data_IF_787871054227
#
_entry.id   IF_787871054227
#
_cell.length_a   1.000
_cell.length_b   1.000
_cell.length_c   1.000
_cell.angle_alpha   90.00
_cell.angle_beta   90.00
_cell.angle_gamma   90.00
#
_symmetry.space_group_name_H-M   'P 1'
#
loop_
_entity.id
_entity.type
_entity.pdbx_description
1 polymer ?
#
# COMPACT_ATOMS: atom_id res chain seq x y z
N UNK A 1 -12.24 26.63 -4.59
CA UNK A 1 -11.29 26.53 -5.88
C UNK A 1 -10.31 26.61 -4.53
N UNK A 2 -9.68 26.16 -4.07
CA UNK A 2 -8.31 25.76 -2.90
C UNK A 2 -7.50 25.04 -3.56
N UNK A 3 -6.45 25.50 -4.77
CA UNK A 3 -5.35 24.70 -4.69
C UNK A 3 -4.16 24.87 -3.91
N UNK A 4 -4.13 23.81 -2.58
CA UNK A 4 -3.06 23.74 -1.72
C UNK A 4 -2.41 22.79 -2.70
N UNK A 5 -1.73 23.62 -3.03
CA UNK A 5 -0.24 22.17 -3.54
C UNK A 5 0.64 22.49 -1.98
N UNK A 6 0.41 21.58 -1.56
CA UNK A 6 1.05 21.01 -0.35
C UNK A 6 2.35 20.69 -1.23
N UNK A 7 3.59 21.66 -0.90
CA UNK A 7 4.94 21.40 -1.26
C UNK A 7 5.40 21.01 0.18
N UNK A 8 6.21 19.70 0.25
CA UNK A 8 6.51 19.22 1.23
C UNK A 8 8.35 19.17 0.84
N UNK A 9 8.87 20.09 1.79
CA UNK A 9 10.20 20.26 1.79
C UNK A 9 10.80 19.17 2.00
N UNK A 10 11.95 18.58 2.09
CA UNK A 10 12.86 18.16 2.71
C UNK A 10 12.88 17.91 3.83
N UNK A 11 12.74 19.28 4.89
CA UNK A 11 12.89 18.86 6.55
C UNK A 11 11.62 18.15 6.97
N UNK A 12 10.24 18.53 6.28
CA UNK A 12 9.00 18.14 6.10
C UNK A 12 8.96 17.02 6.06
N UNK A 13 9.78 15.89 4.96
CA UNK A 13 9.69 14.45 4.91
C UNK A 13 10.69 13.87 5.87
N UNK A 14 12.02 14.45 6.51
CA UNK A 14 12.75 14.39 7.24
C UNK A 14 11.76 13.59 8.71
N UNK A 15 11.26 14.89 8.75
CA UNK A 15 10.37 14.56 10.30
C UNK A 15 9.29 13.69 10.22
N UNK A 16 8.69 13.28 9.26
CA UNK A 16 7.34 12.13 9.10
C UNK A 16 8.32 10.95 8.50
N UNK A 17 9.41 10.36 8.33
CA UNK A 17 10.10 9.23 8.13
C UNK A 17 10.50 9.17 9.59
N UNK A 18 11.12 9.93 10.24
CA UNK A 18 11.61 9.80 12.29
C UNK A 18 10.36 9.77 12.41
N UNK A 19 8.86 10.02 12.43
CA UNK A 19 7.92 9.80 13.50
C UNK A 19 7.33 8.41 13.53
N UNK A 20 7.43 8.21 11.88
CA UNK A 20 6.88 6.66 11.50
C UNK A 20 7.95 5.49 11.05
N UNK A 21 9.11 5.71 11.82
CA UNK A 21 10.28 4.93 12.08
C UNK A 21 10.68 4.39 10.35
N UNK A 22 10.70 5.37 9.58
CA UNK A 22 11.26 5.47 8.25
C UNK A 22 12.81 5.50 7.85
N UNK A 23 13.25 4.97 7.24
CA UNK A 23 14.80 4.69 6.89
C UNK A 23 14.17 6.07 5.83
N UNK A 24 15.18 7.34 6.05
CA UNK A 24 14.75 8.98 5.00
C UNK A 24 16.66 8.23 4.38
N UNK A 25 16.55 8.75 3.05
CA UNK A 25 17.92 8.76 2.17
C UNK A 25 17.72 10.03 1.27
N UNK A 26 18.25 11.04 1.42
CA UNK A 26 18.52 12.26 0.59
C UNK A 26 19.85 12.12 -0.31
N UNK A 27 19.42 11.55 -1.75
CA UNK A 27 20.12 12.10 -2.41
C UNK A 27 20.44 13.24 -3.74
N UNK A 28 21.34 14.01 -3.14
CA UNK A 28 20.95 15.25 -3.33
C UNK A 28 22.19 15.82 -4.41
N UNK A 29 21.13 15.48 -5.71
CA UNK A 29 21.73 15.73 -7.24
C UNK A 29 23.18 15.33 -7.46
N UNK A 30 23.46 13.68 -7.13
CA UNK A 30 24.58 13.52 -7.50
C UNK A 30 24.78 13.31 -8.99
N UNK A 31 26.17 13.92 -9.46
CA UNK A 31 26.23 13.96 -10.83
C UNK A 31 26.92 12.39 -11.31
N UNK A 32 27.00 11.73 -11.13
CA UNK A 32 27.80 10.20 -11.81
C UNK A 32 27.09 9.40 -10.36
N UNK A 33 27.24 8.24 -11.31
CA UNK A 33 27.25 6.72 -10.18
C UNK A 33 28.16 6.43 -9.20
N UNK A 34 29.32 7.04 -9.02
CA UNK A 34 29.88 6.96 -8.11
C UNK A 34 29.73 7.88 -6.91
N UNK A 35 29.10 8.86 -7.18
CA UNK A 35 28.53 9.87 -6.33
C UNK A 35 27.23 9.12 -5.56
N UNK A 36 26.19 8.84 -6.43
CA UNK A 36 25.18 7.93 -6.11
C UNK A 36 25.30 6.83 -4.98
N UNK A 37 26.57 5.90 -5.79
CA UNK A 37 26.67 4.63 -4.54
C UNK A 37 27.13 5.29 -3.25
N UNK A 38 27.77 6.84 -3.19
CA UNK A 38 28.52 6.56 -2.21
C UNK A 38 27.92 7.47 -1.53
N UNK A 39 26.37 8.08 -1.53
CA UNK A 39 25.34 8.88 -1.00
C UNK A 39 24.83 7.67 -0.35
N UNK A 40 24.22 6.63 -1.05
CA UNK A 40 23.91 5.56 -0.98
C UNK A 40 24.53 4.79 0.67
N UNK A 41 25.94 4.77 0.45
CA UNK A 41 26.80 4.26 1.28
C UNK A 41 26.77 4.98 2.79
N UNK A 42 26.76 6.06 2.18
CA UNK A 42 26.53 7.08 3.52
C UNK A 42 25.43 7.33 4.35
N UNK A 43 24.36 7.08 3.94
CA UNK A 43 23.13 6.78 4.41
C UNK A 43 22.46 5.32 4.78
N UNK A 44 24.07 4.17 5.27
CA UNK A 44 23.63 3.16 5.53
C UNK A 44 22.76 2.14 4.62
N UNK A 45 22.31 2.71 3.42
CA UNK A 45 21.36 2.24 3.00
C UNK A 45 21.90 0.58 1.91
N UNK A 46 23.16 0.94 1.84
CA UNK A 46 24.34 -0.21 1.17
C UNK A 46 25.55 -0.07 1.17
N UNK A 47 25.58 -1.41 1.70
CA UNK A 47 27.23 -1.31 2.07
C UNK A 47 28.47 -1.10 1.47
N UNK A 48 29.80 -0.69 2.18
CA UNK A 48 30.78 0.02 1.07
C UNK A 48 31.63 -1.00 0.25
N UNK A 49 31.00 -2.13 -0.17
CA UNK A 49 31.59 -2.77 -1.23
C UNK A 49 30.53 -2.34 -2.42
N UNK A 50 29.55 -1.88 -2.06
CA UNK A 50 28.71 -0.88 -3.23
C UNK A 50 29.71 -0.26 -4.46
N UNK A 51 30.45 0.26 -4.10
CA UNK A 51 31.14 1.65 -4.21
C UNK A 51 31.26 1.99 -6.01
N UNK A 52 31.34 1.15 -6.95
CA UNK A 52 31.25 1.17 -7.96
C UNK A 52 30.31 -0.22 -8.99
N UNK A 53 29.43 -0.85 -8.63
CA UNK A 53 28.77 -2.05 -8.98
C UNK A 53 26.96 -1.53 -8.82
N UNK A 54 26.47 -1.76 -9.86
CA UNK A 54 25.27 -1.99 -9.83
C UNK A 54 24.54 -3.10 -9.41
N UNK A 55 25.21 -4.22 -9.84
CA UNK A 55 24.71 -5.87 -9.44
C UNK A 55 24.90 -5.90 -8.16
N UNK A 56 26.12 -5.31 -7.37
CA UNK A 56 25.93 -5.37 -5.75
C UNK A 56 25.11 -4.19 -5.29
N UNK A 57 24.61 -3.14 -5.87
CA UNK A 57 23.69 -2.49 -5.09
C UNK A 57 22.36 -3.49 -5.10
N UNK A 58 22.18 -3.92 -6.63
CA UNK A 58 21.00 -4.96 -6.76
C UNK A 58 20.37 -6.00 -5.56
N UNK A 59 21.96 -6.70 -5.44
CA UNK A 59 21.74 -7.89 -4.95
C UNK A 59 21.42 -7.27 -3.31
N UNK A 60 22.12 -6.36 -2.80
CA UNK A 60 21.79 -5.91 -1.61
C UNK A 60 20.29 -5.48 -1.06
N UNK A 61 19.64 -4.46 -2.02
CA UNK A 61 18.62 -3.74 -2.10
C UNK A 61 17.66 -5.04 -2.68
N UNK A 62 17.63 -6.17 -2.73
CA UNK A 62 16.79 -7.20 -3.47
C UNK A 62 17.14 -8.08 -2.22
N UNK A 63 17.42 -8.41 -1.24
CA UNK A 63 17.55 -9.39 -0.24
C UNK A 63 16.67 -9.49 0.46
N UNK A 64 15.62 -10.22 1.20
CA UNK A 64 14.93 -10.66 1.75
C UNK A 64 15.04 -9.80 3.03
N UNK A 65 14.42 -9.03 3.48
CA UNK A 65 14.76 -8.26 4.80
C UNK A 65 13.86 -8.60 5.63
N UNK A 66 14.17 -8.52 6.78
CA UNK A 66 13.31 -9.23 8.32
C UNK A 66 12.05 -8.36 7.94
N UNK A 67 10.94 -9.40 8.53
CA UNK A 67 9.33 -8.77 8.57
C UNK A 67 9.53 -7.17 9.30
N UNK A 68 10.22 -7.18 10.23
CA UNK A 68 10.24 -5.99 10.85
C UNK A 68 10.94 -5.04 10.53
N UNK A 69 11.28 -4.56 9.00
CA UNK A 69 12.28 -4.08 8.50
C UNK A 69 11.22 -2.77 7.87
N UNK A 70 11.54 -1.75 8.83
CA UNK A 70 10.71 -0.32 8.59
C UNK A 70 10.57 -0.46 7.31
N UNK A 71 9.80 1.34 6.61
CA UNK A 71 9.84 1.58 5.37
C UNK A 71 10.95 2.24 5.40
N UNK A 72 11.42 2.73 3.89
CA UNK A 72 12.44 3.00 3.62
C UNK A 72 12.03 4.21 2.60
N UNK A 73 12.21 5.51 2.36
CA UNK A 73 11.99 6.55 1.83
C UNK A 73 13.18 7.46 1.43
N UNK A 74 13.47 7.30 0.06
CA UNK A 74 14.84 7.98 -0.87
C UNK A 74 13.91 9.06 -1.57
N UNK A 75 14.44 10.19 -1.52
CA UNK A 75 14.58 11.78 -1.98
C UNK A 75 15.41 11.81 -2.98
N UNK A 76 15.20 11.67 -3.80
CA UNK A 76 16.19 12.07 -5.16
C UNK A 76 16.49 12.92 -6.03
N UNK A 77 16.95 14.26 -5.55
CA UNK A 77 17.06 15.82 -6.03
C UNK A 77 17.59 15.72 -7.42
N UNK A 78 17.47 16.25 -8.18
CA UNK A 78 18.20 16.74 -9.19
C UNK A 78 18.67 15.41 -10.09
N UNK A 79 18.10 14.51 -10.68
CA UNK A 79 17.80 13.15 -10.89
C UNK A 79 18.20 13.53 -12.49
N UNK A 80 18.61 14.83 -13.11
CA UNK A 80 18.68 14.88 -14.55
C UNK A 80 19.98 14.99 -14.48
N UNK A 81 21.06 15.47 -13.13
CA UNK A 81 22.29 15.36 -12.89
C UNK A 81 23.07 14.00 -13.49
N UNK A 82 22.60 13.12 -13.49
CA UNK A 82 23.18 11.86 -13.39
C UNK A 82 22.68 10.97 -15.22
N UNK A 83 23.70 10.62 -15.47
CA UNK A 83 23.68 10.08 -16.67
C UNK A 83 22.39 9.08 -17.00
N UNK A 84 21.62 9.39 -17.99
CA UNK A 84 20.12 8.77 -17.90
C UNK A 84 20.43 7.17 -18.19
N UNK A 85 21.64 6.58 -18.86
CA UNK A 85 21.76 5.04 -18.78
C UNK A 85 21.75 4.46 -16.89
N UNK A 86 22.73 5.20 -16.18
CA UNK A 86 23.04 5.53 -15.02
C UNK A 86 21.58 5.38 -13.93
N UNK A 87 20.77 6.40 -14.60
CA UNK A 87 19.77 6.64 -13.86
C UNK A 87 18.43 5.91 -14.31
N UNK A 88 18.26 5.24 -15.00
CA UNK A 88 17.78 4.43 -15.99
C UNK A 88 18.06 2.66 -14.94
N UNK A 89 19.16 2.36 -15.06
CA UNK A 89 19.69 1.78 -14.43
C UNK A 89 19.68 1.32 -12.59
N UNK A 90 19.56 2.63 -11.93
CA UNK A 90 19.00 2.60 -10.44
C UNK A 90 17.36 2.58 -10.47
N UNK A 91 16.71 3.44 -10.83
CA UNK A 91 15.42 3.19 -11.17
C UNK A 91 14.68 1.81 -11.34
N UNK A 92 15.41 1.37 -12.23
CA UNK A 92 15.05 -0.51 -12.51
C UNK A 92 15.25 -1.44 -11.07
N UNK A 93 16.53 -1.30 -10.29
CA UNK A 93 16.99 -1.75 -9.31
C UNK A 93 15.97 -1.59 -8.19
N UNK A 94 16.10 -0.09 -7.63
CA UNK A 94 14.61 0.17 -7.08
C UNK A 94 13.46 -0.24 -7.10
N UNK A 95 13.14 -0.47 -7.96
CA UNK A 95 11.59 -0.86 -8.64
C UNK A 95 11.66 -2.61 -8.44
N UNK A 96 12.65 -3.21 -8.73
CA UNK A 96 12.58 -4.79 -8.65
C UNK A 96 12.84 -5.00 -6.65
N UNK A 97 13.81 -3.90 -6.17
CA UNK A 97 13.52 -4.35 -4.92
C UNK A 97 12.60 -3.97 -3.45
N UNK A 98 11.76 -2.78 -4.14
CA UNK A 98 10.51 -2.52 -3.99
C UNK A 98 9.61 -3.59 -4.05
N UNK A 99 9.34 -4.29 -5.17
CA UNK A 99 8.89 -5.41 -5.30
C UNK A 99 8.89 -6.67 -5.04
N UNK A 100 10.16 -6.44 -4.45
CA UNK A 100 10.80 -8.41 -3.69
C UNK A 100 10.76 -7.38 -2.13
N UNK A 101 10.99 -6.45 -1.87
CA UNK A 101 10.52 -6.56 -0.12
C UNK A 101 9.38 -6.59 -0.09
N UNK A 102 8.00 -6.32 -0.49
CA UNK A 102 6.56 -6.43 -0.41
C UNK A 102 6.41 -7.87 -0.28
N UNK A 103 6.88 -8.31 -1.30
CA UNK A 103 6.66 -9.78 -1.02
C UNK A 103 7.00 -10.87 -0.66
N UNK A 104 8.17 -9.85 0.65
CA UNK A 104 8.95 -10.93 1.78
C UNK A 104 7.96 -9.96 3.12
N UNK A 105 7.13 -9.48 3.11
CA UNK A 105 6.77 -8.66 3.99
C UNK A 105 7.42 -7.73 4.82
N UNK A 106 8.30 -7.12 4.00
CA UNK A 106 9.12 -6.11 4.73
C UNK A 106 8.52 -4.63 3.94
N UNK A 107 8.58 -3.61 5.12
CA UNK A 107 8.45 -2.21 5.11
C UNK A 107 8.36 -1.60 3.55
N UNK A 108 7.81 -0.74 2.79
CA UNK A 108 7.74 -0.37 1.63
C UNK A 108 9.11 0.59 0.97
N UNK A 109 9.68 0.57 -0.23
CA UNK A 109 10.91 1.43 -0.45
C UNK A 109 10.05 2.05 -1.45
N UNK A 110 10.37 3.63 -1.36
CA UNK A 110 9.78 4.60 -2.04
C UNK A 110 10.77 5.55 -2.50
N UNK A 111 10.96 5.97 -3.73
CA UNK A 111 11.78 6.88 -4.14
C UNK A 111 11.07 7.84 -5.17
N UNK A 112 11.01 9.09 -4.41
CA UNK A 112 10.85 10.76 -4.60
C UNK A 112 11.47 11.17 -5.42
N UNK A 113 11.68 11.80 -6.78
CA UNK A 113 12.25 12.65 -7.36
C UNK A 113 11.94 13.57 -7.73
N UNK A 114 12.52 14.89 -7.78
CA UNK A 114 12.23 16.14 -7.60
C UNK A 114 13.68 17.26 -7.78
N UNK A 115 13.15 18.58 -8.20
CA UNK A 115 13.85 19.37 -8.35
C UNK A 115 15.00 19.90 -7.22
N UNK A 116 15.58 20.41 -7.18
CA UNK A 116 17.08 20.84 -6.07
C UNK A 116 16.27 20.95 -5.09
N UNK A 117 17.05 21.28 -3.74
CA UNK A 117 16.67 21.57 -2.87
C UNK A 117 15.98 23.27 -2.58
N UNK A 118 16.18 24.42 -3.48
CA UNK A 118 15.89 25.15 -3.09
C UNK A 118 14.52 25.20 -3.87
N UNK A 119 13.95 24.43 -4.77
CA UNK A 119 12.93 24.21 -5.16
C UNK A 119 12.10 23.46 -4.30
N UNK A 120 11.16 23.48 -3.49
CA UNK A 120 10.02 23.09 -3.39
C UNK A 120 9.72 21.79 -4.15
N UNK A 121 9.83 20.52 -3.73
CA UNK A 121 9.33 18.89 -4.36
C UNK A 121 8.10 18.97 -4.42
N UNK A 122 7.95 19.21 -5.57
CA UNK A 122 5.94 19.06 -5.88
C UNK A 122 5.87 17.48 -5.51
N UNK A 123 4.59 17.52 -4.48
CA UNK A 123 4.67 16.47 -4.31
C UNK A 123 3.95 15.96 -5.42
N UNK A 124 4.01 14.86 -5.94
CA UNK A 124 3.66 14.51 -7.53
C UNK A 124 2.06 14.25 -7.59
N UNK A 125 1.46 15.06 -8.69
CA UNK A 125 0.16 15.36 -8.88
C UNK A 125 -0.06 14.14 -8.89
N UNK A 126 -0.49 13.71 -7.84
CA UNK A 126 -1.21 12.06 -7.82
C UNK A 126 -2.49 12.21 -8.46
N UNK A 127 -2.57 11.62 -9.88
CA UNK A 127 -3.25 11.67 -11.03
C UNK A 127 -4.90 11.23 -9.82
N UNK A 128 -6.35 12.27 -10.36
CA UNK A 128 -6.71 12.09 -9.64
C UNK A 128 -7.59 10.26 -9.52
N UNK A 129 -7.12 9.40 -10.62
CA UNK A 129 -7.63 8.30 -10.32
C UNK A 129 -6.67 7.52 -9.04
N UNK A 130 -5.58 8.17 -8.94
CA UNK A 130 -4.51 7.23 -6.99
C UNK A 130 -5.72 8.24 -6.06
N UNK A 131 -6.27 9.71 -6.29
CA UNK A 131 -6.70 10.06 -5.15
C UNK A 131 -8.17 9.09 -5.02
N UNK A 132 -8.96 8.27 -5.80
CA UNK A 132 -10.39 7.97 -5.83
C UNK A 132 -10.13 6.67 -5.27
N UNK A 133 -10.85 6.28 -4.11
CA UNK A 133 -11.81 5.55 -3.84
C UNK A 133 -12.19 4.81 -5.58
N UNK A 134 -12.24 3.72 -5.86
CA UNK A 134 -12.89 2.97 -7.21
C UNK A 134 -14.25 2.92 -6.65
N UNK A 135 -15.36 1.31 -7.05
CA UNK A 135 -16.38 1.40 -6.88
C UNK A 135 -16.51 0.51 -5.60
N UNK A 136 -17.57 0.17 -4.85
CA UNK A 136 -17.79 -0.55 -3.61
C UNK A 136 -17.48 -2.05 -3.91
N UNK A 137 -16.59 -2.65 -3.69
CA UNK A 137 -16.21 -4.11 -3.94
C UNK A 137 -17.35 -4.72 -3.02
N UNK A 138 -17.55 -4.28 -1.56
CA UNK A 138 -18.30 -5.53 -1.21
C UNK A 138 -18.64 -4.48 0.05
N UNK A 139 -19.85 -5.04 0.70
CA UNK A 139 -19.82 -4.75 2.16
C UNK A 139 -19.92 -6.08 2.71
N UNK A 140 -19.71 -6.00 3.61
CA UNK A 140 -19.86 -7.03 5.28
C UNK A 140 -20.35 -7.18 5.98
N UNK A 141 -21.09 -8.11 6.31
CA UNK A 141 -22.32 -8.16 7.31
C UNK A 141 -21.63 -9.47 8.08
N UNK A 142 -21.26 -9.42 9.52
CA UNK A 142 -21.33 -10.68 10.28
C UNK A 142 -22.45 -11.25 10.94
N UNK A 143 -22.36 -12.56 10.68
CA UNK A 143 -23.60 -13.40 10.58
C UNK A 143 -22.79 -14.85 11.81
N UNK A 144 -24.20 -14.96 12.40
CA UNK A 144 -23.86 -16.63 13.08
C UNK A 144 -23.42 -17.73 12.50
N UNK A 145 -24.13 -17.78 11.66
CA UNK A 145 -23.59 -19.02 10.64
C UNK A 145 -24.02 -18.41 9.72
N UNK A 146 -23.34 -18.84 8.40
CA UNK A 146 -23.73 -18.71 7.24
C UNK A 146 -24.63 -19.24 6.66
N UNK A 147 -24.42 -20.62 7.01
CA UNK A 147 -25.37 -21.78 6.12
C UNK A 147 -26.80 -21.81 6.56
N UNK A 148 -27.38 -20.93 7.48
CA UNK A 148 -28.63 -20.42 8.34
C UNK A 148 -28.93 -18.87 7.51
N UNK A 149 -27.72 -18.41 7.27
CA UNK A 149 -27.70 -16.75 6.58
C UNK A 149 -28.00 -16.59 4.92
N UNK A 150 -27.29 -17.38 4.52
CA UNK A 150 -27.38 -17.73 2.88
C UNK A 150 -28.82 -17.79 1.95
N UNK A 151 -29.75 -18.51 2.72
CA UNK A 151 -31.17 -18.66 2.10
C UNK A 151 -31.55 -17.52 2.08
N UNK A 152 -31.66 -16.74 2.49
CA UNK A 152 -32.12 -15.19 2.71
C UNK A 152 -31.66 -14.47 1.59
N UNK A 153 -30.43 -14.00 1.50
CA UNK A 153 -29.64 -14.10 0.20
C UNK A 153 -29.62 -14.15 -0.58
N UNK A 154 -29.63 -15.45 -1.15
CA UNK A 154 -29.49 -16.31 -2.47
C UNK A 154 -30.86 -16.75 -2.53
N UNK A 155 -31.60 -17.21 -1.87
CA UNK A 155 -33.17 -17.71 -2.71
C UNK A 155 -34.11 -16.87 -2.23
N UNK A 156 -34.32 -16.01 -1.08
CA UNK A 156 -35.37 -14.82 -1.13
C UNK A 156 -35.11 -13.58 -1.90
N UNK A 157 -33.86 -13.16 -2.00
CA UNK A 157 -33.50 -12.16 -2.29
C UNK A 157 -32.46 -12.03 -3.64
N UNK A 158 -32.50 -13.43 -3.86
CA UNK A 158 -31.80 -13.50 -5.57
C UNK A 158 -30.71 -13.06 -5.70
N UNK A 159 -29.43 -13.03 -4.95
CA UNK A 159 -28.40 -13.05 -5.38
C UNK A 159 -27.71 -14.61 -5.30
N UNK A 160 -26.55 -14.43 -6.65
CA UNK A 160 -25.87 -15.78 -6.67
C UNK A 160 -24.43 -15.10 -5.56
N UNK A 161 -24.70 -16.66 -5.30
CA UNK A 161 -23.29 -17.50 -4.18
C UNK A 161 -22.37 -17.91 -5.16
N UNK A 162 -21.76 -16.51 -5.07
CA UNK A 162 -20.09 -17.10 -6.10
C UNK A 162 -19.00 -17.66 -5.48
N UNK A 163 -19.04 -17.84 -3.73
CA UNK A 163 -18.03 -18.82 -3.49
C UNK A 163 -18.32 -18.64 -1.84
N UNK A 164 -18.16 -20.11 -1.06
CA UNK A 164 -17.66 -20.31 0.35
C UNK A 164 -16.12 -20.63 0.64
N UNK A 165 -15.70 -19.61 1.79
CA UNK A 165 -14.26 -20.38 1.89
C UNK A 165 -13.83 -19.84 3.43
N UNK A 166 -12.90 -20.62 4.02
CA UNK A 166 -11.98 -20.01 5.03
C UNK A 166 -11.05 -19.40 4.83
N UNK A 167 -10.92 -18.38 5.73
CA UNK A 167 -9.53 -17.76 5.85
C UNK A 167 -9.04 -18.10 7.45
N UNK A 168 -8.50 -19.18 7.47
CA UNK A 168 -7.73 -19.31 8.56
C UNK A 168 -6.73 -17.80 9.41
N UNK A 169 -6.10 -17.23 8.37
CA UNK A 169 -5.63 -16.31 9.07
C UNK A 169 -6.16 -15.60 10.28
N UNK A 170 -7.20 -15.59 9.36
CA UNK A 170 -8.43 -14.56 10.20
C UNK A 170 -9.18 -14.70 11.36
N UNK A 171 -9.47 -16.44 10.97
CA UNK A 171 -9.93 -17.21 11.67
C UNK A 171 -11.80 -17.24 11.41
N UNK A 172 -12.31 -16.60 9.91
CA UNK A 172 -13.37 -16.30 10.20
C UNK A 172 -13.78 -17.33 8.52
N UNK A 173 -15.01 -17.95 8.31
CA UNK A 173 -15.42 -18.03 6.89
C UNK A 173 -16.60 -17.71 6.56
N UNK A 174 -16.40 -17.20 5.52
CA UNK A 174 -16.44 -16.15 4.19
C UNK A 174 -17.77 -16.81 3.52
N UNK A 175 -18.58 -16.08 2.97
CA UNK A 175 -19.29 -15.92 1.75
C UNK A 175 -19.55 -15.01 0.99
N UNK A 176 -19.47 -14.88 -0.39
CA UNK A 176 -19.48 -13.71 -1.46
C UNK A 176 -20.79 -14.75 -1.93
N UNK A 177 -21.99 -13.24 -2.28
CA UNK A 177 -23.21 -13.03 -3.05
C UNK A 177 -22.75 -11.83 -4.02
N UNK A 178 -22.54 -12.03 -5.40
CA UNK A 178 -23.13 -10.87 -6.24
C UNK A 178 -24.18 -10.25 -6.34
N UNK A 179 -23.68 -9.11 -6.70
CA UNK A 179 -25.04 -8.02 -6.71
C UNK A 179 -24.32 -6.55 -7.75
N UNK A 180 -24.96 -6.94 -8.71
CA UNK A 180 -24.30 -5.76 -9.73
C UNK A 180 -23.01 -6.35 -10.39
N UNK A 181 -21.87 -5.28 -9.84
CA UNK A 181 -20.62 -5.15 -9.80
C UNK A 181 -19.70 -5.11 -8.66
N UNK A 182 -20.88 -5.20 -7.20
CA UNK A 182 -20.47 -5.25 -6.00
C UNK A 182 -20.64 -6.81 -5.93
N UNK A 183 -20.16 -6.94 -4.65
CA UNK A 183 -20.98 -8.01 -3.41
C UNK A 183 -21.46 -8.04 -2.17
N UNK A 184 -22.03 -8.85 -1.42
CA UNK A 184 -22.42 -8.99 0.03
C UNK A 184 -21.66 -9.98 0.18
N UNK A 185 -20.60 -9.80 1.41
CA UNK A 185 -20.01 -10.58 2.19
C UNK A 185 -20.63 -11.03 3.58
N UNK A 186 -20.85 -12.68 3.80
CA UNK A 186 -21.10 -12.88 4.81
C UNK A 186 -20.08 -13.59 6.06
N UNK A 187 -19.47 -12.72 7.43
CA UNK A 187 -18.73 -13.51 7.33
C UNK A 187 -19.04 -14.29 9.06
N UNK A 188 -18.84 -15.31 9.15
CA UNK A 188 -19.05 -16.10 10.41
C UNK A 188 -17.22 -16.48 11.02
N UNK A 189 -17.17 -15.84 12.16
CA UNK A 189 -16.03 -16.25 13.19
C UNK A 189 -16.14 -17.86 13.33
N UNK A 190 -14.49 -18.35 13.25
CA UNK A 190 -14.13 -19.79 13.77
C UNK A 190 -14.08 -19.62 15.05
N UNK A 191 -13.50 -18.84 15.49
CA UNK A 191 -12.53 -18.64 16.48
C UNK A 191 -13.88 -17.82 17.51
N UNK A 192 -13.79 -17.49 18.96
CA UNK A 192 -14.53 -16.72 19.58
C UNK A 192 -13.34 -15.59 20.16
N UNK A 193 -12.27 -15.84 19.97
CA UNK A 193 -11.11 -14.98 20.65
C UNK A 193 -10.76 -13.74 19.43
N UNK A 194 -11.52 -13.77 18.27
CA UNK A 194 -11.16 -12.72 17.36
C UNK A 194 -11.57 -11.40 17.47
N UNK A 195 -11.65 -10.41 16.52
CA UNK A 195 -12.54 -8.89 16.41
C UNK A 195 -13.76 -9.83 16.05
N UNK A 196 -13.55 -10.13 14.67
CA UNK A 196 -15.35 -10.60 14.33
C UNK A 196 -16.11 -11.04 15.64
N UNK A 197 -15.45 -12.23 16.18
CA UNK A 197 -16.38 -12.98 17.68
C UNK A 197 -16.72 -11.74 18.37
N UNK A 198 -16.00 -10.99 18.51
CA UNK A 198 -16.28 -9.95 19.89
C UNK A 198 -17.46 -8.69 19.23
N UNK A 199 -17.27 -8.49 17.91
CA UNK A 199 -18.28 -7.49 17.59
C UNK A 199 -19.53 -8.62 17.55
N UNK A 200 -19.62 -9.31 16.70
CA UNK A 200 -21.00 -10.49 16.82
C UNK A 200 -21.71 -10.51 18.37
N UNK A 201 -20.66 -11.17 19.54
CA UNK A 201 -20.52 -10.83 20.65
C UNK A 201 -21.47 -9.66 21.25
N UNK A 202 -21.15 -8.58 20.95
CA UNK A 202 -21.60 -7.28 21.42
C UNK A 202 -22.02 -6.30 20.47
N UNK A 203 -22.43 -6.70 19.51
CA UNK A 203 -23.32 -5.88 18.36
C UNK A 203 -24.67 -6.81 18.12
N UNK A 204 -24.53 -8.17 17.98
CA UNK A 204 -25.07 -9.07 17.38
C UNK A 204 -24.50 -9.20 15.60
N UNK A 205 -25.48 -10.12 14.76
CA UNK A 205 -25.45 -9.97 13.47
C UNK A 205 -25.58 -8.49 12.98
N UNK A 206 -25.34 -8.28 11.88
CA UNK A 206 -25.21 -6.81 11.20
C UNK A 206 -23.80 -6.53 10.11
N UNK A 207 -23.73 -4.93 10.02
CA UNK A 207 -22.96 -4.15 9.14
C UNK A 207 -21.87 -4.18 10.00
N UNK A 208 -20.84 -4.64 9.32
CA UNK A 208 -18.83 -4.86 9.73
C UNK A 208 -18.27 -3.81 9.22
N UNK A 209 -18.14 -3.62 7.48
CA UNK A 209 -17.32 -3.09 6.53
C UNK A 209 -18.02 -2.50 5.60
N UNK A 210 -17.44 -1.36 4.94
CA UNK A 210 -17.35 -1.05 3.37
C UNK A 210 -15.93 -1.41 3.05
N UNK A 211 -15.70 -2.01 1.79
CA UNK A 211 -14.88 -2.40 0.49
C UNK A 211 -14.51 -1.61 -0.11
N UNK A 212 -13.56 -0.84 -0.31
CA UNK A 212 -13.30 -0.31 -1.60
C UNK A 212 -12.20 -0.74 -2.33
N UNK A 213 -12.38 -0.42 -3.77
CA UNK A 213 -11.35 -0.79 -5.10
C UNK A 213 -10.31 0.12 -4.67
N UNK A 214 -9.00 0.47 -4.71
CA UNK A 214 -8.20 1.02 -5.18
C UNK A 214 -7.08 0.78 -6.36
N UNK A 215 -6.60 1.79 -7.34
CA UNK A 215 -5.84 1.54 -8.40
C UNK A 215 -4.51 0.50 -7.21
N UNK A 216 -4.13 0.98 -6.50
CA UNK A 216 -2.90 0.90 -5.44
C UNK A 216 -2.80 0.65 -4.35
N UNK A 217 -3.12 0.15 -4.07
CA UNK A 217 -3.22 -0.30 -2.31
C UNK A 217 -2.05 0.57 -1.26
N UNK A 218 -0.94 0.21 -1.73
CA UNK A 218 0.15 0.87 -1.06
C UNK A 218 0.73 2.00 -0.90
N UNK A 219 -0.04 2.97 -2.06
CA UNK A 219 0.08 4.20 -2.36
C UNK A 219 -0.75 4.82 -2.00
N UNK A 220 -2.04 4.20 -1.55
CA UNK A 220 -3.06 4.76 -1.18
C UNK A 220 -3.30 4.59 1.07
N UNK A 221 -2.16 3.97 1.16
CA UNK A 221 -1.92 3.57 2.53
C UNK A 221 -1.17 4.60 3.05
N UNK A 222 -0.07 5.04 2.44
CA UNK A 222 0.80 6.18 2.74
C UNK A 222 0.27 7.66 2.23
N UNK A 223 -0.44 7.88 1.75
CA UNK A 223 -1.06 9.19 1.50
C UNK A 223 -2.50 8.99 2.59
N UNK A 224 -3.01 8.28 2.78
CA UNK A 224 -4.19 8.52 4.43
C UNK A 224 -3.86 8.42 5.23
N UNK A 225 -2.28 7.98 5.50
CA UNK A 225 -1.77 8.29 6.85
C UNK A 225 -0.71 9.46 6.58
N UNK A 226 -0.42 9.90 5.55
CA UNK A 226 -0.31 11.34 5.40
C UNK A 226 -1.53 12.44 5.54
N UNK A 227 -2.39 11.98 5.09
CA UNK A 227 -3.70 12.93 5.22
C UNK A 227 -4.29 12.62 6.56
N UNK A 228 -3.46 11.98 7.56
CA UNK A 228 -3.74 11.81 9.07
C UNK A 228 -4.64 11.07 9.52
N UNK A 229 -4.89 10.43 8.56
CA UNK A 229 -6.06 9.11 9.15
C UNK A 229 -5.73 7.63 9.91
N UNK A 230 -6.10 7.39 10.78
CA UNK A 230 -5.55 6.80 11.96
C UNK A 230 -5.36 4.91 10.64
N UNK A 231 -4.81 4.50 10.36
CA UNK A 231 -4.68 3.15 10.02
C UNK A 231 -4.71 1.54 10.58
N UNK A 232 -5.53 0.93 10.23
CA UNK A 232 -5.31 -0.48 11.24
C UNK A 232 -4.20 -1.35 10.95
N UNK A 233 -4.10 -1.21 9.29
CA UNK A 233 -2.96 -1.87 8.72
C UNK A 233 -2.59 -0.53 7.83
N UNK A 234 -1.10 -0.28 8.24
CA UNK A 234 0.26 0.27 7.44
C UNK A 234 0.49 -0.25 6.32
N UNK A 235 0.47 -1.60 6.30
CA UNK A 235 0.75 -2.64 5.01
C UNK A 235 -0.25 -3.10 4.30
N UNK A 236 -0.21 -3.55 3.52
CA UNK A 236 -1.15 -4.37 2.69
C UNK A 236 -1.40 -6.02 3.44
N UNK A 237 -2.12 -6.59 3.12
CA UNK A 237 -1.98 -7.77 3.96
C UNK A 237 -2.78 -8.54 2.89
N UNK A 238 -2.80 -10.11 3.48
CA UNK A 238 -3.73 -10.82 2.05
C UNK A 238 -5.08 -10.89 2.87
N UNK A 239 -5.90 -11.12 2.10
CA UNK A 239 -7.29 -11.02 2.18
C UNK A 239 -7.49 -12.20 1.17
N UNK A 240 -8.72 -12.35 0.91
CA UNK A 240 -9.67 -13.68 0.44
C UNK A 240 -9.49 -13.45 -0.99
N UNK A 241 -9.61 -12.28 -1.86
CA UNK A 241 -9.46 -12.12 -3.22
C UNK A 241 -8.29 -11.03 -3.65
N UNK A 242 -7.30 -10.82 -2.47
CA UNK A 242 -6.25 -9.64 -3.00
C UNK A 242 -5.71 -9.20 -1.88
N UNK A 243 -4.81 -8.50 -2.11
CA UNK A 243 -4.38 -7.87 -1.60
C UNK A 243 -5.54 -6.49 -0.23
N UNK A 244 -5.12 -6.46 0.44
CA UNK A 244 -6.45 -5.65 1.94
C UNK A 244 -5.85 -4.81 2.72
N UNK A 245 -6.38 -3.81 3.02
CA UNK A 245 -6.01 -2.77 4.34
C UNK A 245 -6.67 -2.47 4.88
N UNK A 246 -7.03 -2.18 6.54
CA UNK A 246 -7.78 -1.56 7.28
C UNK A 246 -7.70 -0.26 7.55
N UNK A 247 -8.44 0.73 7.14
CA UNK A 247 -8.96 2.03 8.35
C UNK A 247 -9.37 1.98 9.21
N UNK A 248 -8.76 2.64 10.28
CA UNK A 248 -9.57 2.59 11.72
C UNK A 248 -10.89 3.69 11.96
N UNK A 249 -12.13 2.77 12.02
CA UNK A 249 -13.48 3.61 12.10
C UNK A 249 -13.43 5.27 12.77
N UNK A 250 -12.38 5.41 13.70
CA UNK A 250 -12.44 7.20 14.29
C UNK A 250 -12.24 8.05 12.77
N UNK A 251 -11.36 7.39 11.83
CA UNK A 251 -11.18 8.41 10.54
C UNK A 251 -12.46 8.78 9.68
N UNK A 252 -13.44 7.24 9.86
CA UNK A 252 -14.45 6.98 8.88
C UNK A 252 -15.65 7.28 9.60
N UNK A 253 -15.68 8.01 10.86
CA UNK A 253 -16.99 8.28 11.66
C UNK A 253 -18.12 7.25 11.95
N UNK A 254 -17.01 6.13 12.60
CA UNK A 254 -17.58 5.25 13.39
C UNK A 254 -17.67 3.50 11.92
N UNK A 255 -17.40 4.32 11.22
CA UNK A 255 -17.28 2.83 10.12
C UNK A 255 -16.05 2.19 9.66
N UNK A 256 -15.80 0.95 9.67
CA UNK A 256 -14.57 -0.01 9.43
C UNK A 256 -14.71 -0.01 7.92
N UNK A 257 -13.66 0.68 7.30
CA UNK A 257 -13.27 1.06 5.96
C UNK A 257 -12.25 -0.38 5.87
N UNK A 258 -12.52 -0.91 4.42
CA UNK A 258 -11.59 -1.93 3.96
C UNK A 258 -11.22 -1.49 2.81
N UNK A 259 -10.30 -1.39 2.32
CA UNK A 259 -9.39 -1.21 0.79
C UNK A 259 -8.87 -2.51 0.13
N UNK A 260 -9.11 -2.52 -0.77
CA UNK A 260 -8.53 -3.58 -2.02
C UNK A 260 -7.99 -3.43 -3.51
N UNK A 261 -6.96 -3.62 -3.23
CA UNK A 261 -6.10 -3.51 -4.55
C UNK A 261 -6.92 -3.99 -5.82
N UNK A 262 -7.46 -3.39 -6.87
CA UNK A 262 -8.33 -3.76 -8.24
C UNK A 262 -7.83 -4.45 -9.22
N UNK A 263 -8.27 -5.84 -9.87
CA UNK A 263 -7.51 -6.69 -10.44
C UNK A 263 -7.08 -5.73 -11.46
N UNK A 264 -5.58 -5.61 -12.37
CA UNK A 264 -5.16 -4.79 -13.24
C UNK A 264 -5.48 -3.63 -12.80
N UNK A 265 -5.59 -2.56 -11.59
CA UNK A 265 -4.85 -1.93 -11.52
C UNK A 265 -4.00 -1.05 -12.04
N UNK A 266 -3.40 0.05 -11.99
CA UNK A 266 -2.88 0.41 -13.11
C UNK A 266 -0.98 0.62 -13.02
N UNK A 267 -0.79 -0.82 -13.52
CA UNK A 267 0.99 -0.98 -13.30
C UNK A 267 1.53 0.61 -13.70
N UNK A 268 2.84 0.50 -13.25
CA UNK A 268 3.60 1.74 -13.48
C UNK A 268 3.87 1.77 -15.15
N UNK A 269 3.60 1.22 -16.17
CA UNK A 269 3.56 1.39 -17.32
C UNK A 269 2.42 2.59 -17.85
N UNK A 270 0.76 2.31 -16.84
CA UNK A 270 -0.34 2.75 -17.64
C UNK A 270 0.16 3.93 -16.82
N UNK A 271 1.22 4.57 -16.10
CA UNK A 271 1.37 5.52 -15.25
C UNK A 271 2.37 6.74 -15.94
N UNK A 272 2.51 6.44 -17.40
CA UNK A 272 3.34 6.79 -18.78
C UNK A 272 4.64 6.79 -18.10
N UNK A 273 5.16 6.08 -17.55
CA UNK A 273 6.42 5.22 -16.98
C UNK A 273 6.85 4.43 -17.99
N UNK A 274 7.16 4.51 -19.34
CA UNK A 274 7.83 3.84 -20.83
C UNK A 274 8.53 2.74 -19.97
N UNK A 275 8.39 1.18 -19.83
CA UNK A 275 9.19 0.30 -20.30
C UNK A 275 10.02 0.63 -21.22
N UNK A 276 10.65 1.36 -21.33
CA UNK A 276 12.27 1.26 -22.52
C UNK A 276 12.36 -0.42 -22.57
N UNK A 277 12.20 -0.98 -23.74
CA UNK A 277 12.51 -1.84 -24.37
C UNK A 277 13.93 -1.48 -25.00
#
# INVERSE_FOLDING_TARGET
MIETRAVLDVTTLTALANEHGAKFVVLDGPASKRALLAALTKSGLAPASVRRDWGVLAEVLTKPQPPAAGPVLIVWLDPARLDQADAGTFRSIVRNAATRRFAAGGGPLLVVAGPSREEAIPVPDVPPSIRRLGKIHHVALIVTSIDASVGLWRDMLGLELETVMDIPTDRVRIAFLGVGESKVELVEPTDDTTGVARFLASKGEGFHHVCFEVANLSEALIRLELDGLELIDTVPRRGAEGPVAFIHPRSCHGVLVELIEAPGGPTWTSLGFSTGR
#
